data_IF_393026962974
#
_entry.id   IF_393026962974
#
_cell.length_a   1.000
_cell.length_b   1.000
_cell.length_c   1.000
_cell.angle_alpha   90.00
_cell.angle_beta   90.00
_cell.angle_gamma   90.00
#
_symmetry.space_group_name_H-M   'P 1'
#
loop_
_entity.id
_entity.type
_entity.pdbx_description
1 polymer ?
#
# COMPACT_ATOMS: atom_id res chain seq x y z
N UNK A 1 -5.73 -13.43 11.71
CA UNK A 1 -6.24 -13.39 10.48
C UNK A 1 -5.45 -12.23 9.37
N UNK A 2 -5.41 -12.47 8.11
CA UNK A 2 -4.70 -11.65 7.10
C UNK A 2 -5.80 -11.27 5.96
N UNK A 3 -5.79 -9.89 6.20
CA UNK A 3 -7.32 -9.38 4.99
C UNK A 3 -6.67 -8.27 4.54
N UNK A 4 -7.25 -7.92 3.10
CA UNK A 4 -6.84 -7.06 2.25
C UNK A 4 -8.34 -6.73 1.32
N UNK A 5 -8.45 -5.63 1.64
CA UNK A 5 -9.74 -5.29 0.36
C UNK A 5 -9.41 -4.00 -0.36
N UNK A 6 -9.83 -3.80 -1.48
CA UNK A 6 -10.32 -2.18 -2.46
C UNK A 6 -10.53 -1.20 -1.39
N UNK A 7 -10.63 0.20 -1.67
CA UNK A 7 -10.33 1.23 -1.93
C UNK A 7 -12.10 1.70 -1.22
N UNK A 8 -13.08 0.52 -1.46
CA UNK A 8 -14.90 0.16 -0.72
C UNK A 8 -14.64 -0.38 0.03
N UNK A 9 -13.90 -1.52 0.53
CA UNK A 9 -14.13 -2.40 1.38
C UNK A 9 -13.93 -1.66 2.61
N UNK A 10 -13.35 -0.81 3.04
CA UNK A 10 -13.66 -0.20 4.49
C UNK A 10 -14.70 0.09 4.94
N UNK A 11 -15.89 0.35 4.15
CA UNK A 11 -16.95 1.16 4.58
C UNK A 11 -17.91 0.36 5.35
N UNK A 12 -17.66 -1.93 4.53
CA UNK A 12 -18.37 -2.52 4.98
C UNK A 12 -18.15 -2.60 6.36
N UNK A 13 -17.02 -3.09 6.55
CA UNK A 13 -16.84 -3.57 7.61
C UNK A 13 -17.22 -2.79 8.89
N UNK A 14 -17.31 -1.47 9.01
CA UNK A 14 -17.59 -0.44 9.93
C UNK A 14 -19.07 -0.45 9.73
N UNK A 15 -19.50 0.14 8.69
CA UNK A 15 -21.81 -0.19 8.30
C UNK A 15 -22.20 -1.36 8.83
N UNK A 16 -21.37 -2.36 8.74
CA UNK A 16 -22.20 -3.81 9.26
C UNK A 16 -21.37 -5.11 10.55
N UNK A 17 -22.66 -4.92 11.68
CA UNK A 17 -22.33 -4.56 13.00
C UNK A 17 -21.86 -6.25 12.90
N UNK A 18 -22.26 -7.38 12.00
CA UNK A 18 -21.85 -8.94 12.19
C UNK A 18 -20.14 -8.58 12.12
N UNK A 19 -19.37 -7.68 10.63
CA UNK A 19 -18.20 -8.24 10.95
C UNK A 19 -17.53 -7.42 11.98
N UNK A 20 -17.52 -6.27 12.31
CA UNK A 20 -17.62 -5.73 13.48
C UNK A 20 -17.41 -6.58 14.77
N UNK A 21 -18.01 -6.80 15.04
CA UNK A 21 -18.07 -8.32 16.08
C UNK A 21 -17.00 -8.98 16.04
N UNK A 22 -16.99 -9.63 14.92
CA UNK A 22 -16.59 -10.81 14.19
C UNK A 22 -15.04 -10.46 14.86
N UNK A 23 -14.67 -9.30 14.17
CA UNK A 23 -13.31 -8.42 14.39
C UNK A 23 -12.60 -8.56 15.49
N UNK A 24 -13.50 -8.07 16.70
CA UNK A 24 -13.77 -7.53 18.00
C UNK A 24 -13.80 -9.15 19.16
N UNK A 25 -14.16 -9.57 18.25
CA UNK A 25 -13.71 -11.00 18.58
C UNK A 25 -12.79 -11.87 18.83
N UNK A 26 -11.96 -11.53 17.77
CA UNK A 26 -10.80 -12.32 16.99
C UNK A 26 -10.04 -11.47 18.27
N UNK A 27 -9.66 -10.26 18.57
CA UNK A 27 -9.02 -9.56 18.97
C UNK A 27 -9.02 -9.25 20.55
N UNK A 28 -10.31 -10.25 20.98
CA UNK A 28 -10.27 -10.27 22.68
C UNK A 28 -9.79 -11.99 22.74
N UNK A 29 -9.76 -12.84 21.83
CA UNK A 29 -8.99 -14.20 22.16
C UNK A 29 -7.47 -14.03 21.56
N UNK A 30 -6.92 -12.83 21.73
CA UNK A 30 -5.81 -12.46 21.29
C UNK A 30 -4.80 -12.63 20.34
N UNK A 31 -5.72 -12.70 19.20
CA UNK A 31 -5.54 -13.05 17.66
C UNK A 31 -5.09 -11.73 17.10
N UNK A 32 -4.23 -11.60 16.59
CA UNK A 32 -3.82 -10.73 15.55
C UNK A 32 -5.07 -10.93 13.98
N UNK A 33 -5.05 -9.07 13.61
CA UNK A 33 -5.58 -8.79 12.84
C UNK A 33 -4.76 -8.23 11.60
N UNK A 34 -4.07 -8.42 10.50
CA UNK A 34 -3.61 -7.64 9.79
C UNK A 34 -4.19 -7.48 8.28
N UNK A 35 -4.35 -6.08 8.15
CA UNK A 35 -5.62 -5.36 7.23
C UNK A 35 -4.85 -4.59 6.19
N UNK A 36 -4.84 -4.78 4.90
CA UNK A 36 -4.57 -4.03 3.95
C UNK A 36 -5.34 -2.98 2.74
N UNK A 37 -5.67 -2.06 2.73
CA UNK A 37 -6.54 -1.49 1.78
C UNK A 37 -5.87 -0.03 1.48
N UNK A 38 -6.67 -0.39 0.23
CA UNK A 38 -6.13 1.28 -0.52
C UNK A 38 -7.01 2.89 -0.07
N UNK A 39 -5.86 3.68 0.81
CA UNK A 39 -6.48 4.96 1.31
C UNK A 39 -6.84 5.90 0.77
N UNK A 40 -7.86 6.69 0.33
CA UNK A 40 -8.05 7.56 -0.22
C UNK A 40 -9.11 8.99 0.43
N UNK A 41 -8.74 9.99 -0.13
CA UNK A 41 -9.62 11.19 0.42
C UNK A 41 -11.26 10.13 0.86
N UNK A 42 -11.57 9.57 0.23
CA UNK A 42 -13.12 9.61 0.37
C UNK A 42 -13.21 8.34 0.74
N UNK A 43 -12.65 7.63 1.27
CA UNK A 43 -12.66 6.32 2.58
C UNK A 43 -11.97 6.56 4.21
N UNK A 44 -11.28 8.09 4.46
CA UNK A 44 -10.41 8.37 5.26
C UNK A 44 -10.94 7.67 6.36
N UNK A 45 -12.08 8.29 6.48
CA UNK A 45 -13.15 8.64 8.03
C UNK A 45 -12.81 7.05 8.03
N UNK A 46 -13.42 5.99 7.54
CA UNK A 46 -13.74 4.08 7.67
C UNK A 46 -12.56 3.67 7.75
N UNK A 47 -11.34 4.09 7.03
CA UNK A 47 -10.25 3.77 7.55
C UNK A 47 -9.38 4.17 9.05
N UNK A 48 -9.69 5.32 9.39
CA UNK A 48 -9.35 5.62 10.72
C UNK A 48 -10.13 5.11 11.49
N UNK A 49 -11.49 4.63 11.51
CA UNK A 49 -12.17 3.70 12.50
C UNK A 49 -11.50 2.51 12.40
N UNK A 50 -11.00 1.73 11.46
CA UNK A 50 -11.03 0.40 10.86
C UNK A 50 -9.00 0.27 12.07
N UNK A 51 -8.46 1.45 12.18
CA UNK A 51 -7.37 1.09 12.72
C UNK A 51 -7.51 0.61 13.94
N UNK A 52 -9.03 0.94 14.99
CA UNK A 52 -9.44 0.42 16.15
C UNK A 52 -9.51 -0.69 16.15
N UNK A 53 -9.78 -1.60 15.17
CA UNK A 53 -10.79 -2.29 14.62
C UNK A 53 -9.78 -4.12 14.34
N UNK A 54 -8.45 -3.85 14.09
CA UNK A 54 -7.21 -4.14 13.46
C UNK A 54 -5.98 -4.50 14.39
N UNK A 55 -5.34 -5.73 14.72
CA UNK A 55 -3.59 -4.91 14.63
C UNK A 55 -3.17 -3.85 14.28
N UNK A 56 -2.86 -4.20 12.75
CA UNK A 56 -2.32 -2.97 12.11
C UNK A 56 -3.16 -2.69 10.67
N UNK A 57 -3.27 -1.69 10.21
CA UNK A 57 -3.45 -1.31 8.77
C UNK A 57 -2.53 -0.48 7.78
N UNK A 58 -2.40 -1.24 6.97
CA UNK A 58 -1.55 -0.72 5.92
C UNK A 58 -2.31 -0.07 4.75
N UNK A 59 -1.61 0.59 3.91
CA UNK A 59 -1.91 1.01 2.81
C UNK A 59 -1.35 0.51 1.38
N UNK A 60 -2.00 0.42 0.61
CA UNK A 60 -1.48 -0.39 -0.48
C UNK A 60 -2.27 0.12 -1.91
N UNK A 61 -1.82 0.60 -2.68
CA UNK A 61 -2.36 1.42 -4.07
C UNK A 61 -2.67 0.33 -4.67
N UNK A 62 -4.06 0.20 -5.49
CA UNK A 62 -4.37 -0.56 -6.73
C UNK A 62 -5.21 -1.56 -6.50
N UNK A 63 -5.11 -1.89 -4.85
CA UNK A 63 -6.44 -3.34 -4.27
C UNK A 63 -6.95 -3.12 -5.06
N UNK A 64 -7.43 -4.67 -5.56
CA UNK A 64 -9.08 -5.50 -6.24
C UNK A 64 -9.50 -6.57 -5.96
N UNK A 65 -10.86 -6.27 -5.41
CA UNK A 65 -11.56 -7.17 -4.69
C UNK A 65 -11.37 -6.74 -2.74
N UNK A 66 -11.23 -8.47 -2.43
CA UNK A 66 -10.78 -8.88 -0.88
C UNK A 66 -10.48 -10.02 -0.61
N UNK A 67 -9.30 -10.60 -0.35
CA UNK A 67 -9.10 -11.62 0.48
C UNK A 67 -9.19 -11.80 1.78
N UNK A 68 -9.58 -12.69 2.63
CA UNK A 68 -9.53 -12.86 4.12
C UNK A 68 -9.04 -14.55 4.34
N UNK A 69 -7.74 -14.38 5.44
CA UNK A 69 -7.07 -15.90 4.97
C UNK A 69 -6.63 -15.84 6.61
N UNK A 70 -6.47 -16.63 6.99
CA UNK A 70 -6.24 -17.64 8.29
C UNK A 70 -5.48 -18.96 8.11
N UNK A 71 -5.55 -19.63 9.27
CA UNK A 71 -4.64 -21.12 9.27
C UNK A 71 -5.55 -22.48 8.73
N UNK A 72 -6.93 -21.88 8.64
CA UNK A 72 -7.88 -23.08 7.99
C UNK A 72 -8.40 -22.85 6.69
N UNK A 73 -8.54 -21.32 6.39
CA UNK A 73 -9.38 -21.23 5.75
C UNK A 73 -9.05 -19.80 4.50
N UNK A 74 -9.33 -20.11 3.46
CA UNK A 74 -9.03 -18.82 1.77
C UNK A 74 -10.70 -18.32 1.91
N UNK A 75 -10.70 -16.95 1.86
CA UNK A 75 -12.04 -16.73 1.29
C UNK A 75 -11.61 -15.21 0.58
N UNK A 76 -12.52 -15.00 -0.55
CA UNK A 76 -12.25 -13.97 -2.06
C UNK A 76 -13.44 -13.57 -2.44
N UNK A 77 -13.36 -12.27 -2.60
CA UNK A 77 -14.60 -11.73 -3.12
C UNK A 77 -13.99 -10.59 -4.05
N UNK A 78 -14.86 -11.09 -5.25
CA UNK A 78 -14.39 -10.18 -6.70
C UNK A 78 -15.01 -8.78 -6.60
N UNK A 79 -16.41 -8.74 -6.32
CA UNK A 79 -16.92 -7.66 -6.28
C UNK A 79 -17.31 -7.11 -4.39
N UNK A 80 -16.79 -5.76 -4.38
CA UNK A 80 -16.93 -4.79 -3.03
C UNK A 80 -18.07 -4.16 -3.61
N UNK A 81 -18.76 -3.98 -3.16
CA UNK A 81 -19.65 -2.52 -2.96
C UNK A 81 -19.67 -1.96 -2.00
N UNK A 82 -19.64 -0.64 -2.39
CA UNK A 82 -19.78 0.67 -0.75
C UNK A 82 -21.29 0.32 -0.25
N UNK A 83 -20.82 0.20 0.93
CA UNK A 83 -21.85 -0.15 2.34
C UNK A 83 -22.92 -1.13 1.84
N UNK A 84 -22.44 -2.30 0.67
CA UNK A 84 -23.55 -3.32 0.57
C UNK A 84 -22.39 -4.69 1.44
N UNK A 85 -23.08 -5.79 2.22
CA UNK A 85 -22.81 -7.26 2.38
C UNK A 85 -22.07 -7.79 1.01
N UNK A 86 -20.99 -9.11 1.06
CA UNK A 86 -20.45 -9.16 0.01
C UNK A 86 -21.75 -9.99 -0.22
N UNK A 87 -21.98 -10.18 -2.08
CA UNK A 87 -23.18 -11.16 -2.54
C UNK A 87 -22.12 -12.28 -3.04
N UNK A 88 -20.94 -12.09 -3.76
CA UNK A 88 -20.24 -13.64 -4.15
C UNK A 88 -18.85 -13.83 -3.44
N UNK A 89 -18.66 -15.27 -2.74
CA UNK A 89 -17.55 -14.70 -1.97
C UNK A 89 -17.34 -16.75 -2.30
N UNK A 90 -15.69 -16.42 -2.95
CA UNK A 90 -15.22 -17.80 -3.40
C UNK A 90 -14.60 -18.02 -1.89
N UNK A 91 -14.55 -19.34 -1.85
CA UNK A 91 -14.20 -20.04 -0.36
C UNK A 91 -13.59 -21.37 -0.49
N UNK A 92 -12.42 -22.01 0.22
CA UNK A 92 -11.38 -22.70 -0.03
C UNK A 92 -10.77 -23.21 1.23
N UNK A 93 -10.95 -24.72 1.79
CA UNK A 93 -9.72 -25.07 2.80
C UNK A 93 -8.75 -25.81 2.29
N UNK A 94 -8.73 -26.12 1.37
CA UNK A 94 -7.66 -26.55 0.29
C UNK A 94 -5.94 -25.96 1.06
N UNK A 95 -5.04 -26.55 1.63
CA UNK A 95 -3.92 -26.38 2.24
C UNK A 95 -3.20 -25.23 1.32
N UNK A 96 -2.86 -26.05 -0.39
CA UNK A 96 -2.64 -25.34 -1.13
C UNK A 96 -3.05 -23.95 -1.79
N UNK A 97 -4.32 -23.70 -1.42
CA UNK A 97 -4.93 -22.72 -1.67
C UNK A 97 -4.78 -21.75 -0.88
N UNK A 98 -4.48 -21.97 0.80
CA UNK A 98 -4.18 -21.30 1.82
C UNK A 98 -2.64 -20.75 1.68
N UNK A 99 -2.21 -21.60 1.40
CA UNK A 99 -0.84 -21.39 1.38
C UNK A 99 0.16 -20.42 0.64
N UNK A 100 -0.74 -20.34 -1.17
CA UNK A 100 -0.56 -19.60 -1.93
C UNK A 100 -1.19 -18.05 -1.36
N UNK A 101 -2.92 -18.06 -1.26
CA UNK A 101 -3.20 -16.62 -0.21
C UNK A 101 -2.45 -16.09 0.58
N UNK A 102 -1.95 -16.75 1.25
CA UNK A 102 -0.95 -16.13 2.60
C UNK A 102 0.01 -15.51 1.70
N UNK A 103 0.96 -16.32 0.63
CA UNK A 103 2.13 -15.87 0.13
C UNK A 103 1.89 -14.70 -0.78
N UNK A 104 0.37 -14.69 -1.50
CA UNK A 104 0.27 -12.97 -1.73
C UNK A 104 -0.10 -12.21 -1.26
N UNK A 105 -0.71 -12.48 0.31
CA UNK A 105 -0.92 -11.45 1.26
C UNK A 105 0.56 -10.74 1.79
N UNK A 106 1.30 -11.60 2.15
CA UNK A 106 2.67 -11.13 2.77
C UNK A 106 3.64 -10.71 1.40
N UNK A 107 3.32 -10.96 0.32
CA UNK A 107 3.65 -10.13 -0.52
C UNK A 107 3.34 -8.67 -0.87
N UNK A 108 2.55 -8.43 -0.73
CA UNK A 108 1.10 -7.23 -0.59
C UNK A 108 1.66 -6.33 0.52
N UNK A 109 1.66 -7.26 1.96
CA UNK A 109 2.16 -6.84 3.32
C UNK A 109 3.16 -6.12 3.42
N UNK A 110 4.42 -6.40 2.53
CA UNK A 110 5.81 -6.50 2.77
C UNK A 110 6.00 -4.98 1.88
N UNK A 111 5.41 -4.45 0.89
CA UNK A 111 5.32 -3.61 0.11
C UNK A 111 4.36 -2.17 0.25
N UNK A 112 3.32 -2.48 1.63
CA UNK A 112 2.20 -1.75 1.67
C UNK A 112 3.24 -0.89 3.11
N UNK A 113 2.61 0.52 2.92
CA UNK A 113 2.80 1.59 3.54
C UNK A 113 2.29 1.35 4.97
N UNK A 114 2.21 2.02 6.25
CA UNK A 114 1.85 2.18 7.61
C UNK A 114 0.51 2.78 7.14
N UNK A 115 -0.73 2.81 7.43
CA UNK A 115 -1.94 3.36 6.90
C UNK A 115 -1.98 4.82 7.65
N UNK A 116 -1.00 5.13 8.72
CA UNK A 116 -0.84 6.77 9.47
C UNK A 116 0.04 7.29 8.82
N UNK A 117 0.61 7.22 7.54
CA UNK A 117 1.88 7.71 6.96
C UNK A 117 0.89 8.41 5.84
N UNK A 118 0.06 7.33 5.06
CA UNK A 118 -0.89 7.62 3.96
C UNK A 118 -1.80 8.70 4.31
N UNK A 119 -2.85 8.21 5.67
CA UNK A 119 -3.43 9.51 6.39
C UNK A 119 -3.16 10.87 6.49
N UNK A 120 -1.77 10.67 7.25
CA UNK A 120 -0.99 12.26 7.63
C UNK A 120 -1.02 12.96 6.12
N UNK A 121 -0.42 11.81 4.82
CA UNK A 121 -0.06 12.53 3.63
C UNK A 121 -1.32 13.02 3.04
N UNK A 122 -2.58 12.95 3.13
CA UNK A 122 -4.08 13.14 2.29
C UNK A 122 -4.69 14.73 3.12
N UNK A 123 -4.17 14.05 4.85
CA UNK A 123 -4.84 15.49 5.29
C UNK A 123 -3.75 16.89 5.40
N UNK A 124 -2.56 16.29 5.51
CA UNK A 124 -1.91 17.74 4.88
C UNK A 124 -1.64 18.29 3.55
N UNK A 125 -2.38 17.54 2.77
CA UNK A 125 -1.77 17.56 1.27
C UNK A 125 -0.73 17.45 0.61
N UNK A 126 -0.20 16.46 1.32
CA UNK A 126 1.44 16.60 0.68
C UNK A 126 1.48 15.59 0.47
N UNK A 127 2.75 15.83 -0.63
CA UNK A 127 3.05 15.08 -1.84
C UNK A 127 3.59 13.50 -1.00
N UNK A 128 3.01 12.43 -1.58
CA UNK A 128 3.95 10.84 -1.25
C UNK A 128 5.20 10.90 -1.10
N UNK A 129 6.25 10.83 0.02
CA UNK A 129 7.37 10.61 -0.19
C UNK A 129 7.43 9.09 -0.69
N UNK A 130 8.14 8.93 -2.21
CA UNK A 130 7.90 7.63 -2.90
C UNK A 130 9.82 7.42 -2.76
N UNK A 131 9.68 6.15 -2.26
CA UNK A 131 11.37 5.05 -2.76
C UNK A 131 10.98 4.49 -3.74
N UNK A 132 11.60 4.80 -5.09
CA UNK A 132 11.37 3.55 -6.32
C UNK A 132 12.85 3.38 -6.64
N UNK A 133 12.88 2.03 -7.01
CA UNK A 133 13.79 1.39 -7.46
C UNK A 133 14.11 1.16 -9.03
N UNK A 134 14.70 1.89 -9.63
CA UNK A 134 14.56 1.88 -11.09
C UNK A 134 15.66 1.08 -11.78
N UNK A 135 15.72 -0.30 -12.11
CA UNK A 135 16.15 -1.16 -12.98
C UNK A 135 16.67 -0.65 -14.33
N UNK A 136 16.14 -0.44 -15.05
CA UNK A 136 16.61 -0.06 -16.44
C UNK A 136 16.95 1.49 -16.71
N UNK A 137 18.41 1.67 -17.26
CA UNK A 137 19.07 2.92 -17.26
C UNK A 137 18.61 3.67 -18.06
N UNK A 138 17.44 3.73 -18.59
CA UNK A 138 17.09 4.26 -19.66
C UNK A 138 15.93 5.21 -19.07
N UNK A 139 15.44 4.37 -18.48
CA UNK A 139 13.88 4.83 -17.69
C UNK A 139 14.34 6.09 -16.22
N UNK A 140 15.88 5.17 -15.80
CA UNK A 140 16.50 5.97 -14.50
C UNK A 140 16.78 6.96 -15.45
N UNK A 141 17.71 7.55 -16.60
CA UNK A 141 18.25 8.62 -16.95
C UNK A 141 16.64 9.71 -17.28
N UNK A 142 15.85 9.15 -17.79
CA UNK A 142 14.60 9.99 -18.16
C UNK A 142 13.91 10.46 -16.97
N UNK A 143 14.01 9.87 -15.72
CA UNK A 143 13.40 9.84 -14.52
C UNK A 143 14.11 11.13 -13.71
N UNK A 144 15.49 10.82 -14.27
CA UNK A 144 16.14 11.79 -13.31
C UNK A 144 16.42 12.95 -14.01
N UNK A 145 16.47 13.35 -15.67
CA UNK A 145 16.03 14.39 -16.28
C UNK A 145 14.35 15.38 -15.83
N UNK A 146 13.50 14.00 -15.69
CA UNK A 146 11.93 14.88 -15.32
C UNK A 146 12.07 15.36 -13.87
N UNK A 147 12.57 14.90 -12.98
CA UNK A 147 12.68 15.26 -11.78
C UNK A 147 13.31 16.77 -11.41
N UNK A 148 14.30 16.72 -12.34
CA UNK A 148 15.39 18.29 -12.47
C UNK A 148 14.46 19.34 -12.97
N UNK A 149 13.42 19.31 -14.11
CA UNK A 149 12.74 19.98 -14.60
C UNK A 149 11.68 20.69 -13.37
N UNK A 150 11.39 19.54 -13.09
CA UNK A 150 9.80 19.70 -11.88
C UNK A 150 10.26 20.02 -10.68
N UNK A 151 11.47 20.14 -9.90
CA UNK A 151 11.71 20.33 -8.67
C UNK A 151 11.63 21.92 -8.78
N UNK A 152 10.79 22.36 -7.15
CA UNK A 152 11.04 23.71 -7.14
C UNK A 152 11.95 24.27 -5.51
N UNK A 153 12.39 23.34 -5.80
CA UNK A 153 13.36 24.19 -4.34
C UNK A 153 14.47 23.38 -4.39
N UNK A 154 14.71 21.84 -4.11
CA UNK A 154 16.37 21.37 -4.12
C UNK A 154 15.73 19.72 -4.67
N UNK A 155 17.21 19.47 -5.17
CA UNK A 155 17.47 17.83 -5.62
C UNK A 155 18.94 17.95 -4.62
N UNK A 156 18.69 16.79 -4.21
CA UNK A 156 19.78 16.05 -3.47
C UNK A 156 20.00 14.60 -4.27
N UNK A 157 21.36 14.08 -4.78
CA UNK A 157 21.77 13.45 -5.15
C UNK A 157 23.17 12.62 -4.76
N UNK A 158 22.95 11.78 -4.58
CA UNK A 158 24.10 10.59 -3.60
C UNK A 158 24.14 9.52 -4.69
N UNK A 159 25.45 9.40 -4.57
CA UNK A 159 25.90 8.31 -5.37
C UNK A 159 27.12 7.49 -4.16
N UNK A 160 26.91 6.14 -4.61
CA UNK A 160 27.25 5.21 -3.71
C UNK A 160 28.99 5.02 -3.60
N UNK A 161 29.16 6.02 -4.83
CA UNK A 161 30.94 5.93 -4.37
C UNK A 161 31.60 7.51 -5.66
N UNK A 162 32.47 7.84 -4.74
CA UNK A 162 33.20 8.77 -5.39
C UNK A 162 33.42 8.88 -6.83
N UNK A 163 33.99 8.13 -7.42
CA UNK A 163 34.38 7.26 -8.73
C UNK A 163 32.95 7.12 -9.69
N UNK A 164 31.47 7.01 -9.05
CA UNK A 164 30.24 7.56 -10.06
C UNK A 164 29.81 8.26 -9.44
N UNK A 165 30.23 9.70 -8.71
CA UNK A 165 30.13 10.97 -9.23
C UNK A 165 30.73 11.57 -10.22
N UNK A 166 32.31 11.22 -10.26
CA UNK A 166 33.41 11.43 -11.14
C UNK A 166 32.49 11.02 -12.31
N UNK A 167 31.77 10.09 -12.91
CA UNK A 167 31.55 9.27 -14.36
C UNK A 167 30.47 10.60 -14.88
N UNK A 168 29.69 10.72 -13.84
CA UNK A 168 28.10 11.83 -14.10
C UNK A 168 29.13 12.70 -14.56
N UNK A 169 29.98 13.62 -13.67
CA UNK A 169 30.90 14.62 -14.05
C UNK A 169 31.52 15.06 -15.45
N UNK A 170 31.80 13.82 -16.09
CA UNK A 170 32.78 13.57 -17.05
C UNK A 170 32.08 13.66 -18.45
N UNK A 171 30.67 13.21 -18.18
CA UNK A 171 29.71 12.46 -19.27
C UNK A 171 28.69 13.87 -19.66
N UNK A 172 29.52 15.46 -18.48
CA UNK A 172 28.40 16.00 -18.98
C UNK A 172 27.30 16.66 -18.12
N UNK A 173 26.60 15.37 -17.75
CA UNK A 173 25.36 15.08 -16.81
C UNK A 173 25.28 15.79 -15.86
N UNK A 174 26.13 16.56 -14.78
CA UNK A 174 26.48 17.56 -14.07
C UNK A 174 26.14 19.20 -14.56
N UNK A 175 27.07 19.14 -15.50
CA UNK A 175 26.87 20.84 -16.23
C UNK A 175 25.17 20.97 -16.75
N UNK A 176 24.70 19.49 -17.20
CA UNK A 176 23.29 19.72 -17.61
C UNK A 176 22.39 19.97 -17.14
N UNK A 177 22.88 19.69 -15.50
CA UNK A 177 22.08 19.99 -14.36
C UNK A 177 21.77 21.69 -13.95
N UNK A 178 23.10 22.43 -13.71
CA UNK A 178 22.99 23.32 -13.86
C UNK A 178 22.71 24.70 -14.26
N UNK A 179 22.26 23.98 -15.74
CA UNK A 179 21.44 25.05 -16.75
C UNK A 179 19.99 24.91 -16.70
N UNK A 180 19.20 23.93 -15.97
CA UNK A 180 18.15 23.16 -16.01
C UNK A 180 17.39 24.06 -14.71
N UNK A 181 18.10 24.13 -13.66
CA UNK A 181 17.85 25.17 -12.22
C UNK A 181 18.13 26.18 -12.61
#
# INVERSE_FOLDING_TARGET
MDINFDYQGPSILITTPSYRDSYNDILKKGCKIRCITEITPENISFCKEITGLVTELRHLDGLKGGLAINEAEYMAATLIQNMQPLTEVYWSNAVNVIEQGQYIFDTFWRNAIPARRKIKEIEESRIPEVIESINDPVELQTKVVELLRIAKKEILIIFSTSNAFHRQERTGSIQTLKEIG
#
